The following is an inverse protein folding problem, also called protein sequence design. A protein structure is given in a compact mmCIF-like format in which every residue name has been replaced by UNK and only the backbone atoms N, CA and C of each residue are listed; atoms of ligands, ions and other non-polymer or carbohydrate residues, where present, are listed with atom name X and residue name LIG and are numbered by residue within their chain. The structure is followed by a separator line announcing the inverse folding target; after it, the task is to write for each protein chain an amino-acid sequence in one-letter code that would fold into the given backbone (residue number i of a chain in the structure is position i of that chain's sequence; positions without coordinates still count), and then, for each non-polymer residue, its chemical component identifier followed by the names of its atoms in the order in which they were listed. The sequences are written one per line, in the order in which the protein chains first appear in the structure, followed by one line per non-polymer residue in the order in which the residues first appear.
data_IF_970021306251
#
_entry.id   IF_970021306251
#
_cell.length_a   1.000
_cell.length_b   1.000
_cell.length_c   1.000
_cell.angle_alpha   90.00
_cell.angle_beta   90.00
_cell.angle_gamma   90.00
#
_symmetry.space_group_name_H-M   'P 1'
#
loop_
_entity.id
_entity.type
_entity.pdbx_description
1 polymer ?
#
# COMPACT_ATOMS: atom_id res chain seq x y z
N UNK A 1 42.22 -23.68 17.90
CA UNK A 1 41.35 -22.97 18.09
C UNK A 1 39.90 -22.37 17.85
N UNK A 2 39.21 -22.90 16.34
CA UNK A 2 38.45 -22.30 16.14
C UNK A 2 37.10 -23.67 15.49
N UNK A 3 37.16 -24.23 16.77
CA UNK A 3 36.21 -25.33 16.12
C UNK A 3 35.15 -25.48 17.05
N UNK A 4 34.56 -24.46 18.41
CA UNK A 4 33.55 -24.97 19.37
C UNK A 4 32.51 -24.37 19.18
N UNK A 5 32.45 -23.33 18.39
CA UNK A 5 31.26 -22.22 18.70
C UNK A 5 29.95 -22.50 17.22
N UNK A 6 30.31 -23.73 16.64
CA UNK A 6 28.91 -24.33 16.01
C UNK A 6 27.77 -25.19 16.83
N UNK A 7 28.05 -25.55 17.98
CA UNK A 7 27.61 -26.28 18.36
C UNK A 7 26.48 -25.81 18.97
N UNK A 8 26.33 -24.61 19.52
CA UNK A 8 25.78 -23.41 20.30
C UNK A 8 24.09 -23.59 19.46
N UNK A 9 24.14 -23.93 18.59
CA UNK A 9 22.42 -23.21 17.83
C UNK A 9 21.90 -24.30 17.76
N UNK A 10 22.01 -25.33 18.04
CA UNK A 10 21.23 -26.66 17.72
C UNK A 10 20.59 -27.32 18.62
N UNK A 11 20.85 -26.69 20.05
CA UNK A 11 20.31 -27.57 21.25
C UNK A 11 19.31 -26.69 21.97
N UNK A 12 19.07 -25.51 21.87
CA UNK A 12 17.60 -24.91 21.63
C UNK A 12 16.54 -25.85 21.73
N UNK A 13 15.95 -26.05 21.53
CA UNK A 13 15.11 -27.39 21.29
C UNK A 13 14.56 -28.35 22.41
N UNK A 14 15.55 -29.06 23.19
CA UNK A 14 15.50 -29.61 23.92
C UNK A 14 15.84 -29.49 25.46
N UNK A 15 14.96 -29.45 25.75
CA UNK A 15 15.56 -29.29 27.47
C UNK A 15 15.56 -30.90 28.28
N UNK A 16 16.76 -31.44 28.38
CA UNK A 16 16.61 -32.39 28.97
C UNK A 16 16.19 -32.30 29.92
N UNK A 17 15.05 -33.12 30.68
CA UNK A 17 14.77 -33.63 32.18
C UNK A 17 15.69 -34.37 32.74
N UNK A 18 16.84 -33.75 33.39
CA UNK A 18 18.25 -34.67 33.92
C UNK A 18 18.61 -33.44 35.05
N UNK A 19 18.60 -33.75 36.08
CA UNK A 19 19.43 -33.58 37.50
C UNK A 19 19.80 -32.05 37.72
N UNK A 20 18.85 -31.75 38.23
CA UNK A 20 18.67 -30.11 39.14
C UNK A 20 19.13 -30.25 40.64
N UNK A 21 20.20 -29.51 40.85
CA UNK A 21 20.72 -29.44 42.49
C UNK A 21 19.78 -28.64 43.33
N UNK A 22 19.52 -28.83 44.32
CA UNK A 22 18.53 -28.52 45.58
C UNK A 22 17.98 -27.35 45.53
N UNK A 23 18.85 -26.33 44.59
CA UNK A 23 17.76 -25.30 43.94
C UNK A 23 17.01 -25.03 42.76
N UNK A 24 16.85 -25.86 41.97
CA UNK A 24 16.31 -26.32 40.87
C UNK A 24 17.29 -25.76 39.36
N UNK A 25 18.26 -25.94 40.00
CA UNK A 25 19.71 -25.40 38.44
C UNK A 25 19.92 -26.47 38.25
N UNK A 26 20.02 -26.58 36.67
CA UNK A 26 20.53 -27.43 36.10
C UNK A 26 22.25 -27.62 36.43
N UNK A 27 22.48 -28.68 36.69
CA UNK A 27 24.17 -29.03 36.97
C UNK A 27 24.82 -29.24 35.99
N UNK A 28 25.80 -28.11 35.91
CA UNK A 28 27.03 -27.76 35.03
C UNK A 28 27.50 -28.97 33.74
N UNK A 29 27.67 -28.19 32.88
CA UNK A 29 28.98 -28.37 32.17
C UNK A 29 28.87 -26.99 31.05
N UNK A 30 28.00 -26.36 30.31
CA UNK A 30 27.90 -25.86 29.21
C UNK A 30 27.53 -23.97 29.38
N UNK A 31 28.38 -23.37 30.55
CA UNK A 31 28.06 -21.90 30.99
C UNK A 31 28.18 -20.80 30.05
N UNK A 32 28.49 -20.92 29.15
CA UNK A 32 28.58 -19.97 27.57
C UNK A 32 27.93 -19.67 27.37
N UNK A 33 26.50 -20.17 26.88
CA UNK A 33 25.37 -19.83 26.07
C UNK A 33 24.04 -19.28 27.07
N UNK A 34 23.85 -20.06 28.32
CA UNK A 34 22.53 -19.82 29.07
C UNK A 34 22.99 -18.88 30.30
N UNK A 35 24.34 -18.26 30.23
CA UNK A 35 24.20 -17.07 31.46
C UNK A 35 23.26 -15.45 30.27
N UNK A 36 23.13 -15.70 28.78
CA UNK A 36 22.63 -14.39 28.68
C UNK A 36 21.15 -14.68 28.92
N UNK A 37 20.22 -15.98 28.71
CA UNK A 37 18.92 -16.10 29.32
C UNK A 37 18.68 -16.07 30.60
N UNK A 38 19.81 -16.54 31.21
CA UNK A 38 19.60 -16.09 33.00
C UNK A 38 19.33 -14.73 33.24
N UNK A 39 20.63 -13.93 32.91
CA UNK A 39 20.54 -12.48 33.10
C UNK A 39 19.43 -11.75 32.74
N UNK A 40 18.60 -12.02 31.50
CA UNK A 40 17.23 -11.73 30.84
C UNK A 40 16.13 -12.03 31.76
N UNK A 41 16.23 -13.39 32.79
CA UNK A 41 15.47 -13.60 33.64
C UNK A 41 15.14 -12.35 34.81
N UNK A 42 16.40 -12.84 35.55
CA UNK A 42 16.93 -12.01 36.46
C UNK A 42 16.23 -10.00 36.15
N UNK A 43 16.82 -9.73 35.35
CA UNK A 43 16.37 -8.26 35.05
C UNK A 43 15.20 -8.40 34.74
N UNK A 44 13.85 -9.09 34.24
CA UNK A 44 13.11 -9.06 34.30
C UNK A 44 11.39 -9.31 35.61
N UNK A 45 12.36 -10.08 36.60
CA UNK A 45 12.05 -10.02 38.08
C UNK A 45 11.94 -8.65 38.89
N UNK A 46 13.08 -7.55 38.38
CA UNK A 46 12.90 -6.68 39.63
C UNK A 46 12.58 -5.29 38.46
N UNK A 47 11.59 -5.44 37.21
CA UNK A 47 10.73 -4.47 36.79
C UNK A 47 9.78 -4.35 37.43
N UNK A 48 9.07 -2.87 37.73
CA UNK A 48 7.85 -1.96 38.05
C UNK A 48 6.81 -3.27 37.28
N UNK A 49 5.40 -3.41 38.33
CA UNK A 49 4.74 -3.94 37.13
C UNK A 49 4.03 -3.73 36.22
N UNK A 50 4.39 -2.62 35.65
CA UNK A 50 3.80 -2.17 34.22
C UNK A 50 4.95 -2.72 33.16
N UNK A 51 6.14 -3.41 33.34
CA UNK A 51 6.69 -4.05 32.42
C UNK A 51 6.17 -5.46 32.49
N UNK A 52 5.94 -6.09 33.90
CA UNK A 52 5.30 -7.47 33.73
C UNK A 52 3.49 -7.34 33.35
N UNK A 53 3.08 -6.47 33.08
CA UNK A 53 2.06 -6.40 32.34
C UNK A 53 2.12 -6.37 30.75
N UNK A 54 2.92 -5.77 30.19
CA UNK A 54 3.36 -5.72 29.21
C UNK A 54 3.90 -7.25 28.77
N UNK A 55 5.05 -7.89 29.48
CA UNK A 55 5.58 -8.90 29.05
C UNK A 55 4.59 -10.25 29.38
N UNK A 56 3.42 -9.67 29.97
CA UNK A 56 2.48 -11.10 30.06
C UNK A 56 1.45 -10.81 28.64
N UNK A 57 1.40 -9.70 28.36
CA UNK A 57 0.64 -9.39 27.26
C UNK A 57 1.76 -9.74 26.04
N UNK A 58 2.74 -9.72 26.06
CA UNK A 58 4.10 -10.18 24.94
C UNK A 58 3.84 -11.71 25.18
N UNK A 59 3.49 -12.65 26.42
CA UNK A 59 3.74 -13.93 26.67
C UNK A 59 2.74 -14.63 26.01
N UNK A 60 3.49 -14.72 24.33
CA UNK A 60 2.67 -16.04 23.78
C UNK A 60 3.03 -17.38 23.74
N UNK A 61 3.46 -17.43 25.24
CA UNK A 61 4.00 -18.73 25.62
C UNK A 61 2.47 -19.80 25.71
N UNK A 62 1.19 -18.90 25.95
CA UNK A 62 0.43 -19.74 26.29
C UNK A 62 -0.17 -20.40 24.26
N UNK A 63 0.47 -20.29 23.21
CA UNK A 63 0.71 -21.04 21.95
C UNK A 63 1.77 -22.20 21.95
N UNK A 64 2.31 -22.25 22.62
CA UNK A 64 3.48 -23.52 22.97
C UNK A 64 2.32 -24.53 23.47
N UNK A 65 1.85 -25.34 23.41
CA UNK A 65 0.92 -26.40 24.40
C UNK A 65 1.67 -26.98 25.04
N UNK A 66 2.18 -26.90 26.52
CA UNK A 66 2.39 -27.02 27.60
C UNK A 66 2.28 -28.70 27.42
N UNK A 67 3.20 -29.39 27.38
CA UNK A 67 2.82 -31.08 27.75
C UNK A 67 2.27 -31.13 28.46
N UNK A 68 0.98 -30.97 29.03
CA UNK A 68 -0.01 -31.42 30.26
C UNK A 68 0.27 -33.00 29.98
N UNK A 69 0.79 -33.28 31.39
CA UNK A 69 1.06 -35.12 31.48
C UNK A 69 0.07 -35.68 30.45
N UNK A 70 0.80 -36.05 28.87
CA UNK A 70 0.10 -36.75 28.20
C UNK A 70 0.54 -38.30 28.60
N UNK A 71 -1.08 -39.08 28.80
CA UNK A 71 -0.60 -39.81 28.61
C UNK A 71 0.15 -40.56 27.35
N UNK A 72 1.01 -41.47 27.91
CA UNK A 72 1.94 -42.00 27.35
C UNK A 72 1.37 -42.70 25.68
N UNK A 73 0.53 -43.07 25.75
CA UNK A 73 -0.03 -44.04 24.82
C UNK A 73 -1.00 -43.48 23.92
N UNK A 74 -1.16 -41.94 24.24
CA UNK A 74 -2.10 -41.18 23.18
C UNK A 74 -1.26 -40.96 22.08
N UNK A 75 -2.09 -40.80 20.52
CA UNK A 75 -1.75 -40.53 19.18
C UNK A 75 -1.11 -39.51 19.17
N UNK A 76 0.00 -39.10 19.25
CA UNK A 76 0.62 -37.83 19.15
C UNK A 76 -0.14 -36.54 17.82
N UNK A 77 -0.73 -35.43 17.93
CA UNK A 77 -1.63 -34.75 17.27
C UNK A 77 -0.19 -34.90 15.76
N UNK A 78 -1.19 -35.43 14.38
CA UNK A 78 -0.08 -34.75 13.44
C UNK A 78 0.77 -33.47 13.81
N UNK A 79 1.72 -32.90 13.24
CA UNK A 79 2.34 -31.98 13.25
C UNK A 79 1.43 -30.98 12.75
N UNK A 80 0.88 -29.83 12.63
CA UNK A 80 0.35 -28.68 11.60
C UNK A 80 0.74 -28.61 10.45
N UNK A 81 0.50 -28.51 8.94
CA UNK A 81 0.92 -28.70 7.84
C UNK A 81 1.50 -27.41 7.72
N UNK A 82 2.79 -27.74 7.52
CA UNK A 82 3.48 -25.78 7.42
C UNK A 82 3.65 -25.35 6.13
N UNK A 83 3.51 -23.97 5.81
CA UNK A 83 3.31 -23.81 4.79
C UNK A 83 4.71 -23.28 3.98
N UNK A 84 4.74 -23.39 2.75
CA UNK A 84 5.92 -23.59 1.47
C UNK A 84 6.36 -22.11 1.61
N UNK A 85 6.92 -21.59 1.05
CA UNK A 85 7.55 -20.45 0.71
C UNK A 85 6.87 -19.07 -0.61
N UNK A 86 5.90 -20.07 -1.41
CA UNK A 86 4.84 -19.54 -2.12
C UNK A 86 4.38 -19.13 -0.98
N UNK A 87 2.91 -19.92 -1.10
CA UNK A 87 1.99 -19.63 0.07
C UNK A 87 2.20 -18.67 1.39
N UNK A 88 3.27 -19.52 1.85
CA UNK A 88 3.49 -18.82 3.21
C UNK A 88 4.26 -17.02 3.10
N UNK A 89 4.66 -17.05 2.46
CA UNK A 89 5.61 -15.76 2.07
C UNK A 89 5.84 -14.99 0.96
N UNK A 90 5.40 -15.56 -0.29
CA UNK A 90 5.50 -14.94 -1.74
C UNK A 90 4.34 -14.34 -1.92
N UNK A 91 2.89 -15.30 -2.08
CA UNK A 91 1.71 -14.56 -2.21
C UNK A 91 1.37 -13.49 -1.14
N UNK A 92 1.17 -13.67 0.05
CA UNK A 92 0.71 -12.95 1.05
C UNK A 92 1.60 -11.46 1.12
N UNK A 93 2.83 -11.74 0.40
CA UNK A 93 4.11 -10.50 0.47
C UNK A 93 2.98 -9.46 -0.65
N UNK A 94 3.15 -10.34 -2.03
CA UNK A 94 2.58 -9.46 -3.52
C UNK A 94 1.30 -8.98 -3.12
N UNK A 95 0.14 -9.42 -2.18
CA UNK A 95 -1.25 -9.09 -2.36
C UNK A 95 -0.89 -7.62 -0.76
N UNK A 96 -0.17 -7.66 0.01
CA UNK A 96 0.14 -6.36 0.39
C UNK A 96 0.63 -5.44 -0.08
N UNK A 97 1.64 -5.69 -1.21
CA UNK A 97 2.29 -4.69 -2.13
C UNK A 97 1.31 -3.87 -2.54
N UNK A 98 0.79 -4.75 -3.50
CA UNK A 98 -0.59 -4.15 -4.44
C UNK A 98 -1.72 -3.67 -4.16
N UNK A 99 -1.54 -2.18 -3.13
CA UNK A 99 -2.22 -1.69 -2.75
C UNK A 99 -3.42 -0.72 -3.15
N UNK A 100 -4.33 0.00 -2.83
CA UNK A 100 -5.25 0.76 -3.37
C UNK A 100 -4.65 1.63 -4.20
N UNK A 101 -3.15 2.46 -3.85
CA UNK A 101 -3.08 3.44 -4.39
C UNK A 101 -2.29 3.36 -6.17
N UNK A 102 -2.12 2.30 -6.34
CA UNK A 102 -1.99 1.28 -7.65
C UNK A 102 -2.88 1.96 -8.62
N UNK A 103 -4.29 1.56 -8.61
CA UNK A 103 -5.09 1.67 -8.68
C UNK A 103 -5.45 3.47 -9.15
N UNK A 104 -5.35 3.61 -8.38
CA UNK A 104 -6.38 5.67 -7.77
C UNK A 104 -5.27 6.14 -8.07
N UNK A 105 -4.38 6.36 -8.00
CA UNK A 105 -2.95 7.45 -7.88
C UNK A 105 -1.76 7.27 -8.93
N UNK A 106 -1.82 6.24 -9.24
CA UNK A 106 -0.29 5.67 -10.07
C UNK A 106 -0.13 6.56 -11.48
N UNK A 107 -1.99 6.82 -11.66
CA UNK A 107 -1.68 7.43 -13.26
C UNK A 107 -1.23 8.81 -12.83
N UNK A 108 -1.93 9.56 -11.69
CA UNK A 108 -1.74 10.94 -11.24
C UNK A 108 -0.22 11.37 -11.09
N UNK A 109 0.17 10.28 -10.53
CA UNK A 109 1.38 10.35 -10.18
C UNK A 109 2.57 11.05 -11.89
N UNK A 110 2.41 9.60 -12.44
CA UNK A 110 2.94 9.62 -13.69
C UNK A 110 2.62 10.97 -14.49
N UNK A 111 1.37 11.36 -14.49
CA UNK A 111 0.95 12.80 -15.58
C UNK A 111 1.26 13.97 -14.88
N UNK A 112 1.82 13.98 -13.68
CA UNK A 112 2.21 15.30 -12.92
C UNK A 112 3.76 15.17 -12.26
N UNK A 113 4.83 13.85 -12.56
CA UNK A 113 5.87 14.05 -12.27
C UNK A 113 6.47 13.65 -14.10
N UNK A 114 5.70 13.63 -14.92
CA UNK A 114 5.99 12.75 -16.13
C UNK A 114 6.69 11.59 -16.12
N UNK A 115 7.20 10.86 -17.33
CA UNK A 115 7.53 9.78 -17.57
C UNK A 115 8.70 9.64 -16.76
N UNK A 116 9.84 10.20 -17.15
CA UNK A 116 11.16 10.41 -16.44
C UNK A 116 11.18 10.29 -14.49
N UNK A 117 10.59 11.30 -14.00
CA UNK A 117 10.46 11.43 -12.63
C UNK A 117 9.34 10.46 -12.03
N UNK A 118 8.37 10.70 -12.66
CA UNK A 118 7.36 9.34 -12.14
C UNK A 118 8.11 7.84 -11.97
N UNK A 119 9.24 7.41 -13.17
CA UNK A 119 9.89 6.54 -12.82
C UNK A 119 10.69 6.61 -12.16
N UNK A 120 11.66 7.56 -11.66
CA UNK A 120 12.57 7.64 -10.37
C UNK A 120 11.76 7.98 -9.27
N UNK A 121 10.74 8.04 -9.42
CA UNK A 121 9.89 7.87 -7.50
C UNK A 121 9.63 6.72 -7.59
N UNK A 122 9.15 5.90 -8.67
CA UNK A 122 8.78 4.36 -8.39
C UNK A 122 10.13 3.50 -7.87
N UNK A 123 11.11 3.89 -8.69
CA UNK A 123 12.27 3.17 -8.72
C UNK A 123 13.03 3.44 -7.22
N UNK A 124 13.10 4.46 -6.75
CA UNK A 124 13.19 5.23 -5.49
C UNK A 124 12.68 4.23 -4.22
N UNK A 125 11.62 4.67 -4.40
CA UNK A 125 10.40 3.93 -3.59
C UNK A 125 11.08 2.27 -3.38
N UNK A 126 11.02 1.68 -4.28
CA UNK A 126 11.33 -0.11 -4.89
C UNK A 126 12.39 -0.61 -4.31
N UNK A 127 14.10 0.51 -4.65
CA UNK A 127 15.25 0.43 -4.38
C UNK A 127 15.18 0.37 -2.59
N UNK A 128 14.03 1.63 -1.64
CA UNK A 128 14.37 2.00 -0.37
C UNK A 128 13.70 0.46 0.37
N UNK A 129 12.46 0.51 -0.28
CA UNK A 129 12.06 -1.39 0.51
C UNK A 129 12.78 -2.33 -0.03
N UNK A 130 13.48 -2.47 -1.11
CA UNK A 130 14.35 -3.77 -1.68
C UNK A 130 15.43 -3.61 -0.92
N UNK A 131 15.92 -2.55 -0.14
CA UNK A 131 17.27 -2.74 0.59
C UNK A 131 16.53 -2.96 2.30
N UNK A 132 15.14 -2.33 2.64
CA UNK A 132 14.45 -3.13 4.03
C UNK A 132 14.85 -4.81 3.79
N UNK A 133 14.29 -4.84 2.73
CA UNK A 133 13.76 -6.60 2.36
C UNK A 133 15.42 -7.28 2.38
N UNK A 134 16.36 -6.71 2.23
CA UNK A 134 17.69 -7.42 2.22
C UNK A 134 18.01 -7.78 3.97
N UNK A 135 18.29 -5.94 4.04
CA UNK A 135 18.47 -5.77 5.61
C UNK A 135 17.57 -7.03 6.69
N UNK A 136 16.42 -6.90 6.47
CA UNK A 136 15.08 -7.95 7.12
C UNK A 136 15.60 -9.24 6.99
N UNK A 137 16.35 -9.92 5.63
CA UNK A 137 16.91 -10.97 5.60
C UNK A 137 17.74 -11.67 5.90
N UNK A 138 19.08 -10.60 6.11
CA UNK A 138 20.03 -10.92 6.90
C UNK A 138 19.79 -11.10 8.08
N UNK A 139 19.12 -10.41 8.99
CA UNK A 139 18.29 -10.63 10.28
C UNK A 139 17.80 -12.22 10.47
N UNK A 140 16.78 -12.45 9.48
CA UNK A 140 16.32 -13.78 9.28
C UNK A 140 16.93 -14.95 9.35
N UNK A 141 18.21 -14.71 8.16
CA UNK A 141 18.62 -16.03 8.63
C UNK A 141 19.71 -16.25 9.52
N UNK A 142 19.99 -14.94 10.34
CA UNK A 142 20.84 -15.60 12.14
C UNK A 142 20.04 -15.92 13.16
N UNK A 143 19.45 -17.24 12.83
CA UNK A 143 19.25 -17.68 13.82
C UNK A 143 17.80 -18.33 13.76
N UNK A 144 16.90 -18.56 14.77
CA UNK A 144 15.36 -19.46 14.57
C UNK A 144 15.08 -18.00 14.78
N UNK A 145 13.41 -18.65 13.72
CA UNK A 145 12.10 -17.26 13.91
C UNK A 145 11.16 -18.25 14.19
N UNK A 146 11.04 -18.39 16.05
CA UNK A 146 9.75 -19.29 15.85
C UNK A 146 8.62 -18.93 15.60
N UNK A 147 8.41 -17.55 16.10
CA UNK A 147 6.94 -16.84 15.84
C UNK A 147 6.99 -15.24 16.20
N UNK A 148 6.17 -14.18 15.95
CA UNK A 148 6.34 -12.75 16.24
C UNK A 148 7.17 -11.89 14.73
N UNK A 149 7.57 -12.59 13.80
CA UNK A 149 8.20 -11.32 12.56
C UNK A 149 9.14 -11.13 12.95
N UNK A 150 9.11 -9.57 12.33
CA UNK A 150 10.12 -8.91 12.21
C UNK A 150 10.31 -8.17 13.55
N UNK A 151 9.36 -7.54 14.33
CA UNK A 151 9.58 -7.41 15.92
C UNK A 151 10.07 -8.13 16.74
N UNK A 152 9.98 -9.83 16.94
CA UNK A 152 10.83 -10.49 17.34
C UNK A 152 12.57 -10.67 17.35
N UNK A 153 12.33 -10.53 15.62
CA UNK A 153 13.64 -10.75 15.19
C UNK A 153 14.84 -9.07 15.26
N UNK A 154 14.24 -8.25 15.28
CA UNK A 154 15.02 -6.93 15.78
C UNK A 154 14.51 -6.83 17.52
N UNK A 155 13.95 -7.35 18.12
CA UNK A 155 13.91 -7.57 19.74
C UNK A 155 15.08 -8.35 20.31
N UNK A 156 15.21 -9.91 19.41
CA UNK A 156 16.83 -10.65 19.78
C UNK A 156 17.51 -9.88 19.54
N UNK A 157 18.30 -8.73 18.65
CA UNK A 157 19.06 -8.08 18.12
C UNK A 157 19.80 -7.26 19.08
N UNK A 158 18.61 -6.68 19.18
CA UNK A 158 18.41 -5.22 19.92
C UNK A 158 18.13 -4.87 21.19
N UNK A 159 17.83 -5.96 21.90
CA UNK A 159 17.20 -6.02 23.33
C UNK A 159 15.22 -5.83 23.60
N UNK A 160 14.87 -5.94 24.26
CA UNK A 160 13.27 -6.00 24.11
C UNK A 160 12.75 -4.61 24.06
N UNK A 161 13.89 -3.48 25.00
CA UNK A 161 13.18 -2.21 24.56
C UNK A 161 13.00 -2.20 23.02
N UNK A 162 14.05 -1.93 22.16
CA UNK A 162 14.10 -1.78 21.12
C UNK A 162 13.13 -2.32 20.29
N UNK A 163 12.68 -3.98 20.83
CA UNK A 163 12.12 -4.44 19.97
C UNK A 163 10.37 -4.02 20.51
N UNK A 164 10.34 -3.82 21.75
CA UNK A 164 9.13 -3.16 22.61
C UNK A 164 8.95 -1.96 21.28
N UNK A 165 9.24 -1.13 20.81
CA UNK A 165 9.44 0.47 20.31
C UNK A 165 9.13 -0.08 19.04
N UNK A 166 9.98 -0.90 18.59
CA UNK A 166 9.34 -1.00 16.86
C UNK A 166 8.13 -2.15 17.21
N UNK A 167 7.83 -2.70 17.87
CA UNK A 167 6.70 -3.57 18.31
C UNK A 167 5.04 -2.32 18.10
N UNK A 168 4.98 -1.22 18.58
CA UNK A 168 4.37 0.07 18.84
C UNK A 168 4.13 0.81 17.45
N UNK A 169 5.69 0.85 16.53
CA UNK A 169 5.78 1.61 15.47
C UNK A 169 4.73 0.58 14.56
N UNK A 170 5.49 -0.68 14.48
CA UNK A 170 4.39 -1.65 13.86
C UNK A 170 2.68 -1.50 13.86
N UNK A 171 2.49 -1.95 14.75
CA UNK A 171 1.21 -1.24 15.22
C UNK A 171 0.39 -0.14 14.49
N UNK A 172 1.50 0.67 14.99
CA UNK A 172 0.64 2.51 14.53
C UNK A 172 0.61 2.70 13.40
N UNK A 173 1.51 2.23 12.39
CA UNK A 173 1.72 2.09 11.00
C UNK A 173 0.70 1.36 10.17
N UNK A 174 0.65 0.29 10.56
CA UNK A 174 0.06 -0.76 9.91
C UNK A 174 -1.95 -0.24 10.42
N UNK A 175 -2.41 0.21 11.20
CA UNK A 175 -3.85 0.76 11.69
C UNK A 175 -3.97 2.10 10.52
N UNK A 176 -2.36 2.85 10.81
CA UNK A 176 -2.85 4.08 9.56
C UNK A 176 -2.74 3.59 8.07
N UNK A 177 -2.28 2.46 7.73
CA UNK A 177 -2.26 1.89 6.89
C UNK A 177 -3.82 0.96 6.46
N UNK A 178 -4.05 0.40 7.31
CA UNK A 178 -5.39 -0.30 7.15
C UNK A 178 -6.23 0.89 6.97
N UNK A 179 -6.37 2.02 7.46
CA UNK A 179 -7.10 3.31 7.61
C UNK A 179 -7.37 3.74 6.07
N UNK A 180 -6.45 3.57 5.47
CA UNK A 180 -6.19 4.60 4.15
C UNK A 180 -6.43 3.62 2.94
N UNK A 181 -6.84 2.11 3.40
CA UNK A 181 -7.43 0.83 2.18
C UNK A 181 -9.00 1.08 2.59
N UNK A 182 -9.18 1.83 4.10
CA UNK A 182 -10.44 1.81 3.73
C UNK A 182 -10.93 2.69 3.45
N UNK A 183 -10.39 3.74 3.55
CA UNK A 183 -10.62 5.63 2.70
C UNK A 183 -11.07 5.46 1.45
N UNK A 184 -9.57 4.75 0.62
CA UNK A 184 -9.95 4.29 -0.36
C UNK A 184 -10.52 3.11 -1.30
N UNK A 185 -11.31 2.68 -0.67
CA UNK A 185 -12.03 1.23 -0.61
C UNK A 185 -13.52 2.17 -0.92
N UNK A 186 -13.83 2.89 -0.22
CA UNK A 186 -15.26 4.05 -0.03
C UNK A 186 -15.11 5.12 -1.10
N UNK A 187 -13.87 5.88 -1.24
CA UNK A 187 -14.00 6.34 -2.08
C UNK A 187 -13.69 5.87 -3.77
N UNK A 188 -13.81 4.51 -3.96
CA UNK A 188 -13.78 3.65 -5.33
C UNK A 188 -15.29 3.57 -5.36
N UNK A 189 -16.37 2.81 -4.38
CA UNK A 189 -17.60 2.67 -4.34
C UNK A 189 -18.50 4.09 -4.70
N UNK A 190 -18.19 5.43 -4.09
CA UNK A 190 -18.98 6.43 -4.21
C UNK A 190 -18.35 7.49 -5.31
N UNK A 191 -17.12 7.39 -5.65
CA UNK A 191 -16.61 8.03 -6.47
C UNK A 191 -17.10 6.79 -8.65
N UNK A 192 -17.10 6.19 -8.21
CA UNK A 192 -17.42 5.11 -9.62
C UNK A 192 -17.97 4.15 -9.42
N UNK A 193 -18.27 3.49 -8.78
CA UNK A 193 -19.50 2.54 -8.62
C UNK A 193 -20.40 2.49 -8.37
N UNK A 194 -20.86 3.77 -7.42
CA UNK A 194 -21.83 4.01 -7.05
C UNK A 194 -22.28 4.95 -6.52
N UNK A 195 -22.40 6.45 -7.25
CA UNK A 195 -22.20 8.26 -6.94
C UNK A 195 -23.09 7.45 -5.90
N UNK A 196 -24.73 7.38 -6.68
CA UNK A 196 -26.10 7.58 -6.11
C UNK A 196 -26.10 6.91 -4.78
N UNK A 197 -24.92 6.35 -4.00
CA UNK A 197 -25.21 6.36 -2.53
C UNK A 197 -24.34 7.05 -1.78
N UNK A 198 -24.43 8.62 -2.08
CA UNK A 198 -23.99 9.38 -1.18
C UNK A 198 -24.92 9.94 -0.46
N UNK A 199 -24.82 9.40 0.84
CA UNK A 199 -26.01 10.12 2.00
C UNK A 199 -26.23 11.67 1.91
N UNK A 200 -24.84 12.20 1.99
CA UNK A 200 -24.77 13.27 2.75
C UNK A 200 -24.71 14.94 2.06
N UNK A 201 -24.82 14.38 0.26
CA UNK A 201 -24.90 14.73 -0.63
C UNK A 201 -23.70 14.69 -2.09
N UNK A 202 -23.28 15.76 -3.17
CA UNK A 202 -22.37 15.12 -4.17
C UNK A 202 -20.90 14.94 -3.67
N UNK A 203 -20.67 13.86 -3.40
CA UNK A 203 -19.43 13.46 -2.45
C UNK A 203 -17.72 14.06 -3.22
N UNK A 204 -18.07 14.26 -4.88
CA UNK A 204 -16.79 14.70 -5.29
C UNK A 204 -16.77 16.69 -5.53
N UNK A 205 -18.24 17.19 -5.27
CA UNK A 205 -18.42 18.33 -5.58
C UNK A 205 -18.08 19.19 -3.80
N UNK A 206 -18.54 18.59 -2.80
CA UNK A 206 -18.73 19.19 -1.40
C UNK A 206 -17.81 18.30 -0.51
N UNK A 207 -16.57 18.88 0.31
CA UNK A 207 -16.00 18.45 1.03
C UNK A 207 -16.00 17.94 2.56
N UNK A 208 -17.39 18.56 2.37
CA UNK A 208 -17.95 18.48 4.15
C UNK A 208 -18.83 16.74 3.90
N UNK A 209 -19.32 16.89 3.10
CA UNK A 209 -20.33 15.27 2.19
C UNK A 209 -18.87 14.27 2.38
N UNK A 210 -18.12 14.82 1.29
CA UNK A 210 -17.21 13.85 1.09
C UNK A 210 -16.47 13.15 2.79
N UNK A 211 -16.46 13.81 3.67
CA UNK A 211 -15.56 13.31 4.69
C UNK A 211 -16.53 12.78 5.77
N UNK A 212 -17.95 12.93 5.22
CA UNK A 212 -19.05 12.51 6.03
C UNK A 212 -19.29 11.22 5.78
N UNK A 213 -19.49 10.93 4.84
CA UNK A 213 -19.97 9.87 3.88
C UNK A 213 -18.36 8.80 4.09
N UNK A 214 -17.30 9.39 3.95
CA UNK A 214 -15.75 8.59 4.89
C UNK A 214 -16.35 7.90 6.03
N UNK A 215 -16.68 8.94 7.06
CA UNK A 215 -16.88 8.55 8.67
C UNK A 215 -18.10 7.37 8.53
N UNK A 216 -18.91 7.76 7.48
CA UNK A 216 -19.99 6.82 7.92
C UNK A 216 -19.95 4.89 7.06
N UNK A 217 -19.12 5.29 5.75
CA UNK A 217 -19.42 3.95 5.02
C UNK A 217 -18.12 3.38 5.84
N UNK A 218 -17.04 4.38 5.99
CA UNK A 218 -15.76 3.66 6.24
C UNK A 218 -15.67 3.38 8.08
N UNK A 219 -16.71 3.50 8.88
CA UNK A 219 -16.85 3.03 10.07
C UNK A 219 -17.65 1.56 10.04
N UNK A 220 -18.54 1.51 8.64
CA UNK A 220 -19.84 0.57 8.51
C UNK A 220 -18.46 -0.78 8.16
N UNK A 221 -17.24 0.19 7.38
CA UNK A 221 -16.94 -1.28 6.64
C UNK A 221 -16.10 -1.54 7.65
N UNK A 222 -15.55 -0.90 8.66
CA UNK A 222 -14.51 -1.27 9.48
C UNK A 222 -14.79 -2.61 10.17
N UNK A 223 -16.60 -1.85 10.76
CA UNK A 223 -17.33 -3.18 12.07
C UNK A 223 -17.59 -4.13 10.57
N UNK A 224 -17.53 -4.52 9.61
CA UNK A 224 -17.69 -5.64 8.86
C UNK A 224 -16.68 -6.48 9.11
N UNK A 225 -15.36 -5.66 8.81
CA UNK A 225 -14.13 -6.51 8.50
C UNK A 225 -13.81 -7.03 9.96
N UNK A 226 -14.16 -6.11 10.99
CA UNK A 226 -14.26 -6.68 12.69
C UNK A 226 -14.93 -7.96 12.44
N UNK A 227 -16.24 -8.09 12.51
CA UNK A 227 -16.42 -9.21 12.25
C UNK A 227 -15.82 -10.46 11.62
N UNK A 228 -15.82 -10.13 10.39
CA UNK A 228 -15.01 -11.22 9.69
C UNK A 228 -13.56 -11.83 10.47
N UNK A 229 -12.89 -10.86 11.01
CA UNK A 229 -11.88 -11.43 11.52
C UNK A 229 -11.79 -12.19 13.07
N UNK A 230 -13.17 -11.72 13.69
CA UNK A 230 -13.81 -12.40 14.57
C UNK A 230 -14.22 -13.75 14.13
N UNK A 231 -14.93 -14.05 13.16
CA UNK A 231 -15.12 -15.22 12.57
C UNK A 231 -13.59 -16.22 12.82
N UNK A 232 -12.68 -15.76 12.07
CA UNK A 232 -11.41 -16.72 12.45
C UNK A 232 -10.24 -16.34 11.34
N UNK A 233 -9.13 -16.47 12.13
CA UNK A 233 -8.22 -16.39 10.46
C UNK A 233 -7.96 -17.33 9.53
N UNK A 234 -8.90 -18.53 9.64
CA UNK A 234 -8.63 -19.58 8.45
C UNK A 234 -10.13 -18.82 7.21
N UNK A 235 -10.55 -17.95 7.88
CA UNK A 235 -11.86 -17.32 6.80
C UNK A 235 -11.35 -16.72 6.17
N UNK A 236 -10.35 -15.43 7.04
CA UNK A 236 -9.73 -13.91 6.06
C UNK A 236 -8.95 -14.94 5.20
N UNK A 237 -8.01 -15.80 5.62
CA UNK A 237 -7.07 -16.94 4.56
C UNK A 237 -7.73 -16.96 3.23
N UNK A 238 -8.87 -17.22 3.55
CA UNK A 238 -9.74 -18.21 2.19
C UNK A 238 -10.16 -17.10 1.16
N UNK A 239 -10.64 -15.80 1.89
CA UNK A 239 -11.07 -14.51 1.09
C UNK A 239 -9.38 -14.15 0.89
N UNK A 240 -8.41 -13.72 1.48
CA UNK A 240 -7.43 -12.99 0.87
C UNK A 240 -6.90 -13.74 -0.41
N UNK A 241 -7.00 -14.91 -0.73
CA UNK A 241 -6.46 -16.08 -2.11
C UNK A 241 -7.67 -15.69 -3.25
N UNK A 242 -8.84 -15.03 -3.19
CA UNK A 242 -9.84 -14.68 -3.96
C UNK A 242 -9.18 -13.34 -4.25
N UNK A 243 -9.07 -12.65 -3.20
CA UNK A 243 -8.54 -10.78 -3.67
C UNK A 243 -7.70 -10.97 -4.29
N UNK A 244 -6.76 -11.95 -3.65
CA UNK A 244 -5.40 -11.30 -5.08
C UNK A 244 -5.84 -12.24 -6.39
N UNK A 245 -6.54 -12.68 -6.79
CA UNK A 245 -6.71 -13.38 -8.09
C UNK A 245 -7.40 -12.53 -8.42
N UNK A 246 -7.96 -11.79 -7.75
CA UNK A 246 -9.26 -10.36 -8.80
C UNK A 246 -8.02 -9.54 -8.89
N UNK A 247 -6.96 -9.12 -8.12
CA UNK A 247 -6.44 -7.84 -8.66
C UNK A 247 -5.32 -8.12 -9.38
N UNK A 248 -4.14 -9.56 -9.64
CA UNK A 248 -3.67 -9.91 -10.51
C UNK A 248 -4.75 -10.57 -12.09
N UNK A 249 -5.93 -10.45 -12.32
CA UNK A 249 -6.84 -10.15 -13.35
C UNK A 249 -6.85 -8.97 -13.78
N UNK A 250 -7.02 -7.94 -12.77
CA UNK A 250 -7.25 -6.22 -13.16
C UNK A 250 -6.01 -5.96 -13.89
N UNK A 251 -4.75 -6.44 -13.39
CA UNK A 251 -3.46 -5.51 -13.40
C UNK A 251 -3.34 -6.51 -14.98
N UNK A 252 -3.46 -7.59 -15.51
CA UNK A 252 -3.56 -8.55 -16.51
C UNK A 252 -4.48 -8.12 -17.91
N UNK A 253 -5.88 -7.27 -16.98
CA UNK A 253 -6.64 -6.40 -17.94
C UNK A 253 -6.18 -5.36 -18.22
N UNK A 254 -5.32 -4.48 -17.13
CA UNK A 254 -4.76 -2.89 -17.68
C UNK A 254 -4.04 -3.44 -18.81
N UNK A 255 -2.64 -4.73 -18.42
CA UNK A 255 -1.95 -4.33 -19.72
C UNK A 255 -2.63 -5.41 -21.16
N UNK A 256 -3.12 -6.44 -21.16
CA UNK A 256 -4.45 -6.59 -22.38
C UNK A 256 -5.31 -5.28 -22.95
N UNK A 257 -5.51 -3.97 -22.44
CA UNK A 257 -6.03 -3.04 -22.35
C UNK A 257 -5.19 -1.86 -23.60
N UNK A 258 -3.85 -1.69 -22.65
CA UNK A 258 -2.96 -1.47 -23.53
C UNK A 258 -2.49 -1.94 -24.77
N UNK A 259 -2.80 -3.20 -24.82
CA UNK A 259 -1.89 -3.34 -26.25
C UNK A 259 -3.07 -3.89 -27.00
N UNK A 260 -4.33 -3.86 -26.83
CA UNK A 260 -5.55 -3.93 -27.96
C UNK A 260 -5.45 -2.69 -27.89
N UNK A 261 -5.49 -1.47 -27.86
CA UNK A 261 -5.40 -0.05 -27.57
C UNK A 261 -3.93 0.42 -28.63
N UNK A 262 -2.94 -0.53 -29.16
CA UNK A 262 -2.30 -0.21 -29.68
C UNK A 262 -2.14 1.24 -30.29
N UNK A 263 -2.89 1.25 -31.16
CA UNK A 263 -2.94 2.74 -32.04
C UNK A 263 -3.86 3.59 -31.73
N UNK A 264 -4.00 3.52 -30.07
CA UNK A 264 -5.28 4.49 -29.02
C UNK A 264 -6.61 3.86 -29.71
N UNK A 265 -7.71 4.50 -29.13
CA UNK A 265 -9.13 4.10 -28.75
C UNK A 265 -9.78 5.42 -29.37
N UNK A 266 -10.70 5.32 -30.33
CA UNK A 266 -11.62 6.92 -30.75
C UNK A 266 -12.93 7.12 -29.80
N UNK A 267 -13.31 5.81 -28.54
CA UNK A 267 -14.34 6.28 -28.19
C UNK A 267 -14.14 6.87 -27.06
N UNK A 268 -13.06 7.20 -26.82
CA UNK A 268 -12.57 8.12 -25.58
C UNK A 268 -12.01 9.28 -25.67
N UNK A 269 -13.16 10.28 -25.83
CA UNK A 269 -12.52 11.87 -26.40
C UNK A 269 -13.59 12.85 -25.47
N UNK A 270 -12.25 13.87 -25.04
CA UNK A 270 -12.71 14.88 -24.31
C UNK A 270 -12.13 16.05 -24.47
N UNK A 271 -13.39 16.89 -23.96
CA UNK A 271 -13.45 18.33 -24.55
C UNK A 271 -12.77 18.91 -23.72
N UNK A 272 -11.54 19.59 -24.29
CA UNK A 272 -10.49 20.58 -23.52
C UNK A 272 -10.43 22.13 -24.09
N UNK A 273 -10.42 22.70 -22.83
CA UNK A 273 -10.09 24.30 -23.19
C UNK A 273 -8.82 24.92 -23.21
N UNK A 274 -8.38 24.73 -24.14
CA UNK A 274 -6.91 25.21 -24.59
C UNK A 274 -6.26 23.76 -23.52
N UNK A 275 -5.36 24.13 -22.53
CA UNK A 275 -5.09 23.23 -21.95
C UNK A 275 -5.71 22.53 -20.75
N UNK A 276 -7.13 22.97 -20.93
CA UNK A 276 -7.65 22.62 -19.37
C UNK A 276 -9.13 21.53 -19.66
N UNK A 277 -8.32 20.46 -18.58
CA UNK A 277 -9.85 19.43 -19.20
C UNK A 277 -11.66 19.59 -18.40
N UNK A 278 -12.29 20.14 -19.79
CA UNK A 278 -13.58 20.10 -18.98
C UNK A 278 -14.58 19.00 -18.35
N UNK A 279 -14.64 18.60 -17.19
CA UNK A 279 -15.37 17.82 -16.29
C UNK A 279 -17.25 17.85 -16.80
N UNK A 280 -17.61 16.86 -16.89
CA UNK A 280 -19.15 16.58 -17.15
C UNK A 280 -19.84 17.14 -18.92
N UNK A 281 -19.22 17.50 -19.76
CA UNK A 281 -19.29 17.80 -20.82
C UNK A 281 -19.32 16.75 -22.01
N UNK A 282 -20.76 16.78 -22.01
CA UNK A 282 -20.70 16.07 -23.38
C UNK A 282 -20.54 16.10 -25.06
N UNK A 283 -19.57 15.08 -25.73
CA UNK A 283 -18.66 16.04 -26.86
C UNK A 283 -19.70 16.73 -27.80
N UNK A 284 -21.20 16.29 -27.92
CA UNK A 284 -22.04 17.51 -28.76
C UNK A 284 -22.00 18.33 -28.03
N UNK A 285 -21.88 18.86 -27.41
CA UNK A 285 -21.98 20.11 -26.10
C UNK A 285 -20.36 21.14 -26.33
N UNK A 286 -19.67 20.30 -26.99
CA UNK A 286 -18.34 20.64 -27.06
C UNK A 286 -17.91 22.08 -27.80
N UNK A 287 -18.69 23.28 -27.80
CA UNK A 287 -19.01 23.83 -28.80
C UNK A 287 -19.01 25.89 -27.90
N UNK A 288 -18.49 26.37 -28.33
CA UNK A 288 -19.05 27.90 -28.09
C UNK A 288 -19.98 28.64 -28.26
N UNK A 289 -21.19 28.07 -28.89
CA UNK A 289 -22.28 28.78 -29.03
C UNK A 289 -23.20 29.55 -28.18
N UNK A 290 -23.44 30.53 -28.30
CA UNK A 290 -24.03 31.61 -27.52
C UNK A 290 -25.54 31.26 -27.18
N UNK A 291 -25.06 30.73 -25.94
CA UNK A 291 -26.53 30.28 -25.10
C UNK A 291 -26.73 28.82 -24.63
N UNK A 292 -25.08 27.88 -25.12
CA UNK A 292 -24.84 26.61 -24.97
C UNK A 292 -24.61 26.51 -23.53
N UNK A 293 -24.03 25.34 -22.81
CA UNK A 293 -23.93 24.85 -21.88
C UNK A 293 -22.38 25.75 -21.56
N UNK A 294 -21.56 25.18 -22.16
CA UNK A 294 -20.25 26.21 -22.01
C UNK A 294 -20.25 27.50 -21.45
N UNK A 295 -21.34 28.16 -22.92
CA UNK A 295 -21.36 29.69 -22.88
C UNK A 295 -21.82 30.42 -20.84
N UNK A 296 -23.06 28.96 -20.91
CA UNK A 296 -24.04 29.55 -19.68
C UNK A 296 -22.88 29.47 -17.84
N UNK A 297 -21.74 28.84 -18.29
CA UNK A 297 -20.87 28.26 -17.21
C UNK A 297 -20.05 29.04 -17.12
N UNK A 298 -19.20 29.71 -18.36
CA UNK A 298 -17.75 30.75 -18.73
C UNK A 298 -18.31 32.08 -18.85
N UNK A 299 -19.91 32.51 -19.07
CA UNK A 299 -20.71 33.63 -19.28
C UNK A 299 -21.46 34.19 -18.35
N UNK A 300 -21.29 34.02 -17.03
CA UNK A 300 -22.34 34.55 -16.43
C UNK A 300 -22.52 35.81 -17.13
N UNK A 301 -24.18 36.08 -16.66
CA UNK A 301 -24.33 37.89 -16.92
C UNK A 301 -24.00 38.79 -18.10
N UNK A 302 -23.46 37.48 -19.71
CA UNK A 302 -22.88 38.32 -20.75
C UNK A 302 -21.38 38.73 -20.12
N UNK A 303 -20.41 38.56 -19.04
CA UNK A 303 -19.53 38.76 -19.04
C UNK A 303 -18.57 37.34 -18.59
N UNK A 304 -17.90 36.91 -19.84
CA UNK A 304 -17.22 35.95 -20.27
C UNK A 304 -15.86 35.97 -19.44
N UNK A 305 -15.62 34.78 -18.98
CA UNK A 305 -13.89 34.55 -18.15
C UNK A 305 -13.19 35.12 -19.53
N UNK A 306 -11.53 35.42 -19.04
CA UNK A 306 -10.94 36.08 -20.09
C UNK A 306 -10.46 34.52 -20.64
N UNK A 307 -9.93 33.58 -20.16
CA UNK A 307 -9.51 32.48 -20.70
C UNK A 307 -10.25 31.42 -21.49
N UNK A 308 -11.59 31.81 -21.15
CA UNK A 308 -12.77 31.25 -22.24
C UNK A 308 -12.94 32.05 -22.87
N UNK A 309 -12.73 33.06 -23.12
CA UNK A 309 -12.24 34.30 -24.52
C UNK A 309 -11.13 33.92 -25.02
N UNK A 310 -10.00 33.96 -24.82
CA UNK A 310 -8.48 33.37 -25.68
C UNK A 310 -8.37 32.10 -25.90
N UNK A 311 -8.74 31.32 -25.76
CA UNK A 311 -8.30 29.97 -26.13
C UNK A 311 -10.17 28.99 -26.74
N UNK A 312 -9.21 28.54 -27.39
CA UNK A 312 -10.33 27.77 -28.43
C UNK A 312 -10.39 26.52 -27.65
N UNK A 313 -11.84 25.77 -28.34
CA UNK A 313 -12.15 24.64 -27.75
C UNK A 313 -11.61 23.46 -28.61
N UNK A 314 -11.18 22.27 -28.13
CA UNK A 314 -10.67 21.61 -29.08
C UNK A 314 -11.28 19.70 -28.55
N UNK A 315 -11.39 18.96 -29.32
CA UNK A 315 -11.55 17.21 -28.88
C UNK A 315 -10.24 16.56 -29.19
N UNK A 316 -9.99 16.34 -27.84
CA UNK A 316 -8.34 15.49 -27.57
C UNK A 316 -8.74 13.57 -27.33
N UNK A 317 -8.38 12.85 -28.06
CA UNK A 317 -9.05 11.87 -28.28
C UNK A 317 -7.25 11.18 -26.80
N UNK A 318 -8.11 10.66 -25.80
CA UNK A 318 -7.31 10.41 -24.24
C UNK A 318 -7.00 8.78 -24.32
N UNK A 319 -7.16 7.87 -25.04
CA UNK A 319 -6.22 7.14 -24.95
C UNK A 319 -5.61 7.73 -26.36
N UNK A 320 -4.17 7.56 -26.63
CA UNK A 320 -3.64 7.74 -27.73
C UNK A 320 -2.94 6.51 -28.38
N UNK A 321 -2.54 5.60 -27.46
CA UNK A 321 -1.64 4.15 -27.48
C UNK A 321 -0.70 4.30 -27.47
N UNK A 322 0.44 3.12 -27.96
CA UNK A 322 1.47 3.24 -27.97
C UNK A 322 2.10 3.51 -29.02
N UNK A 323 1.52 3.45 -30.23
CA UNK A 323 1.94 4.02 -31.22
C UNK A 323 1.70 5.28 -32.00
N UNK A 324 1.22 5.83 -31.25
CA UNK A 324 0.68 7.61 -30.87
C UNK A 324 2.52 8.51 -31.06
N UNK A 325 3.29 8.11 -30.49
CA UNK A 325 4.25 8.73 -29.77
C UNK A 325 4.34 9.86 -28.33
N UNK A 326 3.08 9.48 -27.68
CA UNK A 326 2.32 10.20 -26.55
C UNK A 326 3.71 10.55 -25.41
N UNK A 327 4.35 9.16 -25.41
CA UNK A 327 5.26 9.59 -24.72
C UNK A 327 6.58 10.49 -24.59
N UNK A 328 6.60 10.96 -25.53
CA UNK A 328 7.57 11.86 -25.74
C UNK A 328 7.11 13.27 -25.17
N UNK A 329 5.43 13.66 -25.73
CA UNK A 329 4.87 14.46 -25.00
C UNK A 329 4.46 14.53 -23.17
N UNK A 330 4.63 13.36 -22.68
CA UNK A 330 4.60 12.87 -20.88
C UNK A 330 5.86 12.74 -20.41
N UNK A 331 7.22 13.32 -21.75
CA UNK A 331 8.36 13.01 -20.67
C UNK A 331 8.60 13.61 -19.66
N UNK A 332 7.94 15.12 -19.73
CA UNK A 332 8.36 16.21 -18.94
C UNK A 332 7.70 16.30 -17.65
N UNK A 333 7.70 17.10 -16.74
CA UNK A 333 7.01 17.19 -15.76
C UNK A 333 6.47 18.04 -15.49
N UNK A 334 5.15 18.27 -15.27
CA UNK A 334 4.19 18.64 -14.97
C UNK A 334 3.32 19.27 -13.36
N UNK A 335 4.73 19.80 -12.77
CA UNK A 335 4.02 19.78 -11.31
C UNK A 335 3.30 20.98 -11.18
N UNK A 336 2.14 21.18 -10.16
CA UNK A 336 1.09 22.40 -9.93
C UNK A 336 1.36 22.76 -8.56
N UNK A 337 0.74 23.48 -8.84
CA UNK A 337 0.93 24.73 -6.73
C UNK A 337 -0.84 24.73 -6.57
N UNK A 338 -1.07 24.31 -5.32
CA UNK A 338 -2.17 24.54 -4.55
C UNK A 338 -3.53 25.69 -5.49
N UNK A 339 -4.18 24.86 -6.04
CA UNK A 339 -5.41 25.75 -6.64
C UNK A 339 -5.44 26.18 -7.94
N UNK A 340 -3.75 25.62 -8.67
CA UNK A 340 -3.53 25.75 -10.28
C UNK A 340 -4.75 24.94 -10.91
N UNK A 341 -5.08 25.23 -12.08
CA UNK A 341 -6.40 24.63 -12.96
C UNK A 341 -5.40 24.22 -13.68
N UNK A 342 -5.66 22.76 -14.17
CA UNK A 342 -4.99 21.64 -14.93
C UNK A 342 -5.08 22.92 -16.75
N UNK A 343 -3.95 24.01 -16.06
CA UNK A 343 -3.72 24.53 -17.78
C UNK A 343 -2.24 24.55 -17.82
N UNK A 344 -1.25 24.94 -18.37
CA UNK A 344 0.04 24.87 -18.44
C UNK A 344 -0.08 26.23 -18.78
N UNK A 345 0.73 27.16 -18.00
CA UNK A 345 1.55 27.89 -18.06
C UNK A 345 0.89 29.09 -17.46
N UNK A 346 -0.61 29.20 -16.67
CA UNK A 346 -1.01 30.07 -16.26
C UNK A 346 -1.18 30.12 -14.12
N UNK A 347 -0.16 30.65 -13.74
CA UNK A 347 -0.49 30.81 -12.29
C UNK A 347 -1.63 31.54 -11.69
N UNK A 348 -2.26 31.15 -10.24
CA UNK A 348 -3.95 31.88 -10.60
C UNK A 348 -3.02 33.18 -10.04
N UNK A 349 -3.71 34.06 -10.78
CA UNK A 349 -3.19 35.63 -9.85
C UNK A 349 -3.48 35.95 -8.55
N UNK A 350 -4.23 35.07 -7.96
CA UNK A 350 -4.25 35.55 -6.54
C UNK A 350 -5.19 34.22 -5.49
N UNK A 351 -4.28 33.54 -4.72
CA UNK A 351 -4.36 32.29 -3.71
C UNK A 351 -5.90 32.80 -3.37
N UNK A 352 -6.16 34.09 -2.87
CA UNK A 352 -7.13 34.85 -2.18
C UNK A 352 -8.25 35.10 -2.24
N UNK A 353 -8.19 34.97 -4.03
CA UNK A 353 -9.36 35.45 -4.79
C UNK A 353 -10.32 34.26 -5.50
N UNK A 354 -9.49 32.81 -4.79
CA UNK A 354 -10.17 31.76 -5.86
C UNK A 354 -11.69 31.34 -4.86
N UNK A 355 -12.52 31.94 -5.40
CA UNK A 355 -13.62 31.25 -6.01
C UNK A 355 -13.91 30.22 -6.29
N UNK A 356 -14.52 29.01 -5.71
CA UNK A 356 -14.66 27.61 -6.00
C UNK A 356 -14.55 27.50 -7.22
N UNK A 357 -13.78 26.33 -7.33
CA UNK A 357 -13.64 26.29 -9.46
C UNK A 357 -14.73 26.10 -10.32
N UNK A 358 -14.92 26.98 -11.31
CA UNK A 358 -16.07 26.83 -12.50
C UNK A 358 -16.49 25.36 -12.64
N UNK A 359 -17.94 24.79 -12.61
CA UNK A 359 -18.46 23.66 -12.72
C UNK A 359 -17.43 22.37 -13.05
N UNK A 360 -17.21 22.91 -14.33
CA UNK A 360 -16.66 21.90 -15.44
C UNK A 360 -14.82 22.06 -15.38
N UNK A 361 -14.03 22.23 -14.07
CA UNK A 361 -12.85 22.54 -14.16
C UNK A 361 -12.33 21.87 -13.48
N UNK A 362 -11.11 21.08 -13.69
CA UNK A 362 -10.18 20.24 -12.66
C UNK A 362 -9.03 21.22 -12.27
N UNK A 363 -8.90 21.08 -11.13
CA UNK A 363 -7.64 22.19 -10.43
C UNK A 363 -7.23 21.19 -9.38
N UNK A 364 -5.70 21.69 -9.10
CA UNK A 364 -4.94 21.00 -8.17
C UNK A 364 -5.50 21.36 -6.89
N UNK A 365 -5.23 20.36 -5.79
CA UNK A 365 -5.87 20.59 -4.54
C UNK A 365 -4.70 20.36 -3.72
N UNK A 366 -3.65 20.16 -4.38
CA UNK A 366 -2.46 20.18 -3.34
C UNK A 366 -1.26 20.27 -4.20
N UNK A 367 -0.45 21.55 -3.70
CA UNK A 367 1.04 21.53 -4.22
C UNK A 367 1.85 20.02 -4.52
N UNK A 368 2.34 20.08 -6.00
CA UNK A 368 2.99 18.67 -6.63
C UNK A 368 4.66 18.97 -6.06
N UNK A 369 5.40 18.22 -5.71
CA UNK A 369 7.05 18.18 -6.10
C UNK A 369 7.04 17.19 -6.05
N UNK A 370 8.63 16.59 -6.55
CA UNK A 370 8.97 15.05 -6.53
C UNK A 370 8.52 14.22 -4.91
N UNK A 371 9.40 15.07 -3.93
CA UNK A 371 9.28 14.76 -3.09
C UNK A 371 7.83 14.08 -1.83
N UNK A 372 7.04 15.32 -2.67
CA UNK A 372 5.58 14.99 -1.94
C UNK A 372 5.40 13.66 -3.31
N UNK A 373 5.37 13.44 -4.13
CA UNK A 373 4.71 12.75 -4.75
C UNK A 373 5.57 11.15 -4.89
N UNK A 374 6.78 11.52 -3.72
CA UNK A 374 7.42 10.26 -3.29
C UNK A 374 6.45 9.69 -1.64
N UNK A 375 6.29 10.81 -1.11
CA UNK A 375 5.46 10.63 0.06
C UNK A 375 4.19 9.87 -0.16
N UNK A 376 3.76 10.42 -1.17
CA UNK A 376 2.19 9.96 -1.64
C UNK A 376 2.29 8.94 -2.10
N UNK A 377 3.13 8.33 -2.91
CA UNK A 377 3.55 6.65 -3.55
C UNK A 377 4.15 5.38 -2.31
N UNK A 378 4.70 6.10 -1.77
CA UNK A 378 6.02 5.20 -0.76
C UNK A 378 5.15 4.16 -0.02
N UNK A 379 3.83 4.23 0.26
CA UNK A 379 2.80 3.27 0.92
C UNK A 379 2.73 2.47 -0.05
N UNK A 380 2.37 2.04 -1.50
CA UNK A 380 2.38 1.71 -2.32
C UNK A 380 3.29 0.24 -2.36
N UNK A 381 4.56 0.32 -1.84
CA UNK A 381 5.38 -0.08 -1.98
C UNK A 381 6.16 -0.52 -0.85
N UNK A 382 5.03 -0.53 0.34
CA UNK A 382 5.47 -1.12 1.63
C UNK A 382 4.26 -2.38 1.78
N UNK A 383 4.87 -3.35 2.63
CA UNK A 383 3.64 -4.29 3.15
C UNK A 383 4.89 -5.91 3.28
N UNK A 384 5.83 -5.32 3.17
CA UNK A 384 6.76 -6.52 3.02
C UNK A 384 7.22 -7.70 4.33
N UNK A 385 6.63 -6.99 5.04
CA UNK A 385 6.73 -7.70 6.81
C UNK A 385 5.69 -8.67 6.68
N UNK A 386 4.35 -8.58 5.54
CA UNK A 386 3.34 -9.86 5.60
C UNK A 386 3.57 -11.48 5.63
N UNK A 387 5.11 -11.35 5.20
CA UNK A 387 5.28 -12.79 4.88
C UNK A 387 6.27 -13.28 6.13
N UNK A 388 7.02 -12.44 6.76
CA UNK A 388 7.52 -12.58 7.95
C UNK A 388 7.24 -12.97 9.27
N UNK A 389 5.87 -11.77 9.06
CA UNK A 389 4.41 -12.13 10.50
C UNK A 389 3.75 -13.71 10.53
N UNK A 390 3.95 -14.22 9.24
CA UNK A 390 3.48 -15.74 9.35
C UNK A 390 4.83 -16.69 9.74
N UNK A 391 6.09 -16.28 9.95
CA UNK A 391 7.27 -17.20 10.85
C UNK A 391 6.72 -18.32 11.20
N UNK A 392 6.01 -18.78 12.35
CA UNK A 392 5.38 -19.39 13.43
C UNK A 392 4.87 -20.45 12.08
N UNK A 393 4.06 -20.44 11.00
CA UNK A 393 3.41 -21.15 9.95
C UNK A 393 4.27 -21.88 9.31
N UNK A 394 5.32 -20.96 9.24
CA UNK A 394 6.64 -21.62 8.06
C UNK A 394 7.20 -23.31 7.75
N UNK A 395 7.75 -24.00 7.41
CA UNK A 395 8.06 -25.09 7.00
C UNK A 395 9.52 -24.79 7.84
N UNK A 396 10.20 -23.95 6.92
CA UNK A 396 11.66 -22.94 6.93
C UNK A 396 12.00 -21.36 7.13
N UNK A 397 11.77 -20.86 8.17
CA UNK A 397 11.18 -19.36 7.88
C UNK A 397 12.72 -18.64 7.28
N UNK A 398 14.05 -19.24 7.71
CA UNK A 398 15.12 -18.96 7.91
C UNK A 398 15.40 -18.48 6.16
N UNK A 399 15.05 -19.85 5.63
CA UNK A 399 15.03 -19.60 3.79
C UNK A 399 13.66 -19.13 3.14
N UNK A 400 12.38 -19.08 3.77
CA UNK A 400 11.28 -18.65 3.04
C UNK A 400 11.36 -17.08 3.46
N UNK A 401 11.32 -16.47 4.00
CA UNK A 401 11.23 -15.25 4.63
C UNK A 401 12.16 -14.25 3.44
N UNK A 402 13.74 -14.49 3.35
CA UNK A 402 14.21 -14.20 2.12
C UNK A 402 13.74 -14.36 0.96
N UNK A 403 13.98 -15.44 0.44
CA UNK A 403 13.73 -15.39 -0.96
C UNK A 403 12.25 -14.90 -1.52
N UNK A 404 10.90 -15.25 -0.57
CA UNK A 404 9.94 -14.96 -0.97
C UNK A 404 9.84 -13.29 -0.46
N UNK A 405 10.14 -13.04 0.17
CA UNK A 405 9.98 -11.38 0.17
C UNK A 405 10.69 -10.53 -1.39
N UNK A 406 11.94 -10.99 -0.95
CA UNK A 406 12.68 -10.11 -2.44
C UNK A 406 12.30 -11.30 -3.88
N UNK A 407 11.84 -12.19 -4.10
CA UNK A 407 11.02 -12.21 -5.02
C UNK A 407 10.09 -11.53 -5.25
N UNK A 408 8.95 -11.23 -4.34
CA UNK A 408 7.88 -10.68 -4.27
C UNK A 408 8.25 -9.03 -4.62
N UNK A 409 9.21 -8.58 -3.74
CA UNK A 409 9.17 -7.02 -4.06
C UNK A 409 9.83 -6.93 -5.64
N UNK A 410 10.55 -7.94 -6.09
CA UNK A 410 11.01 -7.99 -7.64
C UNK A 410 10.11 -7.95 -8.62
N UNK A 411 9.08 -8.97 -8.35
CA UNK A 411 7.96 -8.71 -9.24
C UNK A 411 6.65 -7.70 -9.14
N UNK A 412 7.05 -7.15 -7.84
CA UNK A 412 5.94 -6.03 -7.96
C UNK A 412 6.38 -4.90 -8.30
N UNK A 413 8.20 -4.29 -8.21
CA UNK A 413 8.78 -3.49 -8.48
C UNK A 413 8.70 -3.32 -10.17
N UNK A 414 8.75 -5.09 -11.11
CA UNK A 414 8.64 -4.58 -11.77
C UNK A 414 7.20 -4.59 -12.66
N UNK A 415 5.94 -4.60 -11.88
CA UNK A 415 4.86 -4.36 -12.50
C UNK A 415 4.50 -2.99 -12.37
N UNK A 416 5.36 -2.63 -11.04
CA UNK A 416 5.15 -0.82 -11.13
C UNK A 416 5.78 -0.04 -12.20
N UNK A 417 7.06 -0.34 -12.24
CA UNK A 417 7.70 0.01 -13.41
C UNK A 417 7.42 0.13 -14.59
N UNK A 418 6.92 -0.93 -14.98
CA UNK A 418 6.12 -1.19 -16.24
C UNK A 418 5.01 -0.66 -16.54
N UNK A 419 4.16 -0.12 -15.71
CA UNK A 419 2.78 0.89 -15.93
C UNK A 419 3.15 1.70 -15.70
N UNK A 420 4.56 3.07 -15.18
CA UNK A 420 4.97 4.09 -15.69
C UNK A 420 4.73 3.81 -16.86
N UNK A 421 5.65 3.45 -17.27
CA UNK A 421 6.23 3.21 -19.09
C UNK A 421 4.89 3.49 -19.63
N UNK A 422 4.16 2.27 -19.23
CA UNK A 422 2.79 1.87 -19.99
C UNK A 422 2.01 3.10 -19.98
N UNK A 423 1.34 3.24 -19.04
CA UNK A 423 0.76 4.73 -18.87
C UNK A 423 1.20 6.18 -19.44
N UNK A 424 2.75 6.71 -19.38
CA UNK A 424 3.15 7.03 -20.01
C UNK A 424 3.36 7.13 -21.43
N UNK A 425 2.89 6.34 -21.90
CA UNK A 425 3.70 6.08 -23.66
C UNK A 425 2.02 5.74 -24.27
N UNK A 426 0.79 5.66 -23.53
CA UNK A 426 -0.46 5.22 -24.10
C UNK A 426 -1.19 6.54 -23.73
N UNK A 427 -1.44 7.00 -22.45
CA UNK A 427 -2.83 7.91 -21.98
C UNK A 427 -2.49 9.72 -22.47
N UNK A 428 -3.00 10.26 -22.53
CA UNK A 428 -3.00 11.31 -22.41
C UNK A 428 -2.42 12.37 -21.11
N UNK A 429 -1.56 13.34 -21.69
CA UNK A 429 -1.17 14.16 -20.13
C UNK A 429 -2.37 14.22 -19.25
N UNK A 430 -3.48 15.00 -19.98
CA UNK A 430 -4.51 15.95 -19.16
C UNK A 430 -5.22 14.54 -18.73
N UNK A 431 -5.70 13.46 -19.19
CA UNK A 431 -6.53 12.44 -18.58
C UNK A 431 -5.63 11.71 -17.50
N UNK A 432 -4.19 11.66 -17.73
CA UNK A 432 -2.94 11.29 -16.72
C UNK A 432 -3.34 12.23 -15.21
N UNK A 433 -3.35 13.22 -15.54
CA UNK A 433 -3.47 14.50 -14.32
C UNK A 433 -5.00 14.66 -13.57
N UNK A 434 -5.72 13.66 -14.51
CA UNK A 434 -7.69 13.79 -13.85
C UNK A 434 -7.25 13.05 -12.45
N UNK A 435 -6.75 13.52 -11.26
CA UNK A 435 -7.09 13.05 -10.03
C UNK A 435 -7.82 12.07 -9.34
N UNK A 436 -9.46 12.27 -9.93
CA UNK A 436 -10.32 11.48 -9.94
C UNK A 436 -11.05 10.37 -10.51
N UNK A 437 -9.98 10.30 -12.10
CA UNK A 437 -10.34 9.69 -12.78
C UNK A 437 -11.34 9.83 -13.26
N UNK A 438 -12.60 10.81 -13.62
CA UNK A 438 -14.04 11.38 -13.61
C UNK A 438 -14.33 10.97 -15.48
N UNK A 439 -13.14 10.77 -16.02
CA UNK A 439 -13.49 10.70 -17.31
C UNK A 439 -13.36 9.35 -18.07
N UNK A 440 -13.01 8.16 -17.32
CA UNK A 440 -12.69 7.67 -17.28
C UNK A 440 -14.15 6.70 -17.16
N UNK A 441 -15.04 6.35 -16.97
CA UNK A 441 -16.15 6.20 -16.57
C UNK A 441 -17.68 6.63 -16.84
N UNK A 442 -17.39 7.63 -17.49
CA UNK A 442 -18.49 7.84 -18.06
C UNK A 442 -18.47 7.50 -19.64
#
# INVERSE_FOLDING_TARGET
MQEKDSNCVSDYIIVPQGDTDEHGLPKDKDMGCDTNLYLYHDELEDRPRAATFLSSLADYSNTIPTASAADPDAPKPAPPARMGTLIGVYLPCIQNIFGVILFIRLTWVVGTAGAIQGFLIVLTCCCTTMLTAISMSAIATNGVVPAGGSYFMIGRSLGPECGGAVGMLFYTGTTLAAAMYIVGAVEIVLTYMAPWMSIFGDFTKDQEAMFNNFRVYGTGLLLIMGMVVFVGVKFVNKFATIALACVILSISAVYAGIFVNWNGNDKLQMCVLGKRLLKDINIENCTKEVGGELHRVFCPDNICDPYYKDHELSIVQGIKGLASGVFFDNLQDSFLTLGQYIAYGKEPDDIEQMERPTYNQIYAETTTTFTILIGIFFPSVTGIMAGSNRSGDLADAQKSIPIGTICAILTTSTVYLSCVLLFAGTVDNLLLRDKYVNYFLS
#
